data_IF_355480726103
#
_entry.id   IF_355480726103
#
_cell.length_a   1.000
_cell.length_b   1.000
_cell.length_c   1.000
_cell.angle_alpha   90.00
_cell.angle_beta   90.00
_cell.angle_gamma   90.00
#
_symmetry.space_group_name_H-M   'P 1'
#
loop_
_entity.id
_entity.type
_entity.pdbx_description
1 polymer ?
#
# COMPACT_ATOMS: atom_id res chain seq x y z
N UNK A 1 -21.48 20.64 -11.47
CA UNK A 1 -19.92 20.31 -11.64
C UNK A 1 -20.40 18.72 -11.54
N UNK A 2 -19.83 17.76 -12.85
CA UNK A 2 -20.16 16.44 -12.50
C UNK A 2 -19.71 16.03 -11.88
N UNK A 3 -18.20 16.57 -11.04
CA UNK A 3 -17.75 16.00 -9.89
C UNK A 3 -18.16 16.63 -9.35
N UNK A 4 -18.63 16.48 -7.47
CA UNK A 4 -19.30 16.89 -6.60
C UNK A 4 -17.87 17.55 -5.58
N UNK A 5 -18.11 17.88 -4.57
CA UNK A 5 -17.26 18.80 -3.76
C UNK A 5 -16.09 17.66 -3.48
N UNK A 6 -15.58 16.71 -4.13
CA UNK A 6 -14.30 16.26 -4.02
C UNK A 6 -13.74 16.15 -5.83
N UNK A 7 -14.10 16.66 -6.60
CA UNK A 7 -13.45 17.11 -7.68
C UNK A 7 -11.95 16.96 -8.09
N UNK A 8 -11.47 17.95 -6.96
CA UNK A 8 -9.81 17.98 -7.45
C UNK A 8 -9.28 16.51 -7.14
N UNK A 9 -9.84 15.59 -5.49
CA UNK A 9 -9.31 14.75 -5.57
C UNK A 9 -9.33 13.94 -6.81
N UNK A 10 -10.43 13.78 -7.42
CA UNK A 10 -10.70 12.78 -8.30
C UNK A 10 -9.88 13.14 -9.95
N UNK A 11 -9.79 14.52 -10.24
CA UNK A 11 -8.65 14.84 -11.23
C UNK A 11 -7.38 14.67 -10.28
N UNK A 12 -6.37 14.56 -9.57
CA UNK A 12 -5.35 13.87 -8.87
C UNK A 12 -5.10 12.68 -9.53
N UNK A 13 -6.28 11.74 -9.21
CA UNK A 13 -6.21 10.47 -9.50
C UNK A 13 -5.88 10.53 -11.22
N UNK A 14 -6.53 11.05 -11.80
CA UNK A 14 -6.78 11.10 -12.75
C UNK A 14 -5.99 11.17 -14.05
N UNK A 15 -5.08 12.52 -13.64
CA UNK A 15 -3.76 12.82 -13.71
C UNK A 15 -2.63 12.26 -13.66
N UNK A 16 -2.44 11.57 -12.25
CA UNK A 16 -1.18 11.18 -11.96
C UNK A 16 -1.63 9.33 -12.09
N UNK A 17 -2.64 8.67 -11.73
CA UNK A 17 -2.57 7.23 -12.23
C UNK A 17 -2.20 7.02 -13.08
N UNK A 18 -1.09 6.58 -13.91
CA UNK A 18 -1.04 6.11 -15.07
C UNK A 18 -1.23 4.28 -14.92
N UNK A 19 -1.00 3.76 -16.46
CA UNK A 19 -0.74 2.07 -16.29
C UNK A 19 0.08 1.22 -15.35
N UNK A 20 1.45 2.02 -14.51
CA UNK A 20 1.96 1.47 -13.90
C UNK A 20 1.36 1.20 -12.62
N UNK A 21 0.15 1.73 -12.46
CA UNK A 21 -0.61 1.33 -11.04
C UNK A 21 -1.66 0.37 -11.30
N UNK A 22 -1.82 0.04 -12.39
CA UNK A 22 -2.49 -1.12 -12.98
C UNK A 22 -2.26 -2.62 -12.26
N UNK A 23 -2.99 -3.44 -12.20
CA UNK A 23 -2.62 -5.11 -11.58
C UNK A 23 -1.70 -5.40 -12.65
N UNK A 24 -0.27 -6.29 -12.33
CA UNK A 24 0.05 -6.76 -13.11
C UNK A 24 -0.21 -8.19 -12.95
N UNK A 25 -1.38 -9.48 -14.52
CA UNK A 25 -1.54 -10.50 -14.37
C UNK A 25 -1.12 -11.87 -14.19
N UNK A 26 -0.77 -12.38 -13.57
CA UNK A 26 0.06 -13.75 -13.81
C UNK A 26 1.64 -13.84 -12.88
N UNK A 27 1.64 -12.53 -11.93
CA UNK A 27 2.60 -12.82 -10.93
C UNK A 27 2.58 -13.62 -9.93
N UNK A 28 3.78 -14.65 -8.92
CA UNK A 28 3.01 -14.50 -7.69
C UNK A 28 3.32 -13.76 -6.82
N UNK A 29 2.87 -14.52 -5.96
CA UNK A 29 2.38 -13.38 -4.52
C UNK A 29 3.35 -12.88 -3.83
N UNK A 30 4.21 -13.39 -4.01
CA UNK A 30 5.90 -12.33 -3.88
C UNK A 30 6.09 -10.89 -4.63
N UNK A 31 5.64 -11.38 -5.96
CA UNK A 31 6.16 -10.30 -6.81
C UNK A 31 5.65 -9.16 -6.61
N UNK A 32 3.95 -9.78 -6.58
CA UNK A 32 2.79 -8.98 -6.31
C UNK A 32 3.48 -7.81 -4.92
N UNK A 33 3.76 -8.42 -3.60
CA UNK A 33 4.15 -7.77 -2.69
C UNK A 33 5.09 -6.78 -3.08
N UNK A 34 6.55 -7.10 -3.40
CA UNK A 34 7.78 -6.26 -4.13
C UNK A 34 7.05 -5.36 -4.64
N UNK A 35 6.14 -5.22 -5.80
CA UNK A 35 5.71 -4.36 -7.27
C UNK A 35 4.62 -2.93 -6.32
N UNK A 36 3.72 -3.97 -5.14
CA UNK A 36 2.76 -3.01 -4.25
C UNK A 36 4.01 -2.27 -3.65
N UNK A 37 4.85 -2.75 -2.68
CA UNK A 37 6.00 -1.94 -1.91
C UNK A 37 6.28 -0.85 -2.73
N UNK A 38 6.78 -1.24 -3.90
CA UNK A 38 7.93 0.17 -4.50
C UNK A 38 6.54 0.98 -5.06
N UNK A 39 5.72 0.99 -5.42
CA UNK A 39 4.53 1.71 -6.25
C UNK A 39 4.17 2.54 -4.94
N UNK A 40 3.74 2.13 -3.37
CA UNK A 40 3.38 2.72 -2.92
C UNK A 40 4.12 4.21 -1.93
N UNK A 41 5.41 3.52 -2.52
CA UNK A 41 6.22 5.08 -2.43
C UNK A 41 6.75 5.90 -3.42
N UNK A 42 5.76 6.22 -4.37
CA UNK A 42 5.35 6.30 -6.01
C UNK A 42 4.70 7.01 -5.58
N UNK A 43 3.55 7.02 -4.97
CA UNK A 43 2.18 7.87 -4.43
C UNK A 43 2.15 9.21 -4.98
N UNK A 44 1.64 9.67 -5.66
CA UNK A 44 1.69 11.33 -5.18
C UNK A 44 0.64 11.70 -3.72
N UNK A 45 1.05 12.90 -2.84
CA UNK A 45 0.71 13.48 -1.60
C UNK A 45 -0.69 13.34 -1.90
N UNK A 46 -1.16 14.39 -3.63
CA UNK A 46 -2.18 14.88 -3.83
C UNK A 46 -2.87 13.96 -4.00
N UNK A 47 -3.15 12.84 -4.29
CA UNK A 47 -4.18 11.83 -4.07
C UNK A 47 -5.00 11.81 -2.91
N UNK A 48 -5.02 12.06 -1.63
CA UNK A 48 -5.55 12.84 -0.99
C UNK A 48 -5.37 11.76 -0.07
N UNK A 49 -4.91 10.48 0.14
CA UNK A 49 -4.86 9.25 1.12
C UNK A 49 -5.02 9.55 2.30
N UNK A 50 -4.21 10.54 2.45
CA UNK A 50 -4.03 10.86 4.32
C UNK A 50 -5.15 12.05 4.58
N UNK A 51 -6.19 12.10 3.77
CA UNK A 51 -6.78 13.79 4.00
C UNK A 51 -7.42 13.72 5.39
N UNK A 52 -8.03 12.41 5.56
CA UNK A 52 -8.63 12.18 6.66
C UNK A 52 -7.68 12.57 8.11
N UNK A 53 -7.02 12.91 8.22
CA UNK A 53 -6.11 13.18 9.11
C UNK A 53 -5.90 14.21 9.92
N UNK A 54 -5.99 14.60 10.94
CA UNK A 54 -5.86 16.23 11.51
C UNK A 54 -4.44 17.04 10.68
N UNK A 55 -4.28 17.89 10.79
CA UNK A 55 -3.04 18.99 9.76
C UNK A 55 -1.90 19.20 10.58
N UNK A 56 -2.12 18.64 12.42
CA UNK A 56 -0.88 19.00 12.82
C UNK A 56 -0.18 17.63 12.33
N UNK A 57 -0.87 16.39 11.64
CA UNK A 57 -0.38 15.21 11.25
C UNK A 57 -0.13 15.37 9.53
N UNK A 58 -0.04 16.48 8.89
CA UNK A 58 0.17 16.48 7.62
C UNK A 58 -1.14 16.18 6.94
N UNK A 59 -2.22 15.62 7.43
CA UNK A 59 -3.57 16.02 6.49
C UNK A 59 -4.73 16.90 6.68
N UNK A 60 -5.80 17.23 6.37
CA UNK A 60 -6.43 18.14 5.99
C UNK A 60 -7.96 17.82 6.89
N UNK A 61 -8.20 16.91 7.45
CA UNK A 61 -9.51 16.89 7.89
C UNK A 61 -10.33 16.82 7.40
N UNK A 62 -10.23 16.06 6.60
CA UNK A 62 -11.33 15.72 5.11
C UNK A 62 -11.71 14.40 5.07
N UNK A 63 -12.68 14.10 6.00
CA UNK A 63 -12.47 12.50 5.89
C UNK A 63 -13.59 12.49 4.72
N UNK A 64 -13.86 13.26 3.97
CA UNK A 64 -15.11 12.60 2.71
C UNK A 64 -13.79 12.62 1.51
N UNK A 65 -13.04 13.39 1.22
CA UNK A 65 -11.58 13.46 0.28
C UNK A 65 -10.84 11.90 0.66
N UNK A 66 -10.74 11.50 1.95
CA UNK A 66 -10.23 10.43 2.15
C UNK A 66 -10.86 9.11 1.51
N UNK A 67 -12.04 9.43 2.04
CA UNK A 67 -12.98 8.29 0.94
C UNK A 67 -12.81 8.18 -0.06
N UNK A 68 -12.91 8.98 -1.16
CA UNK A 68 -12.98 9.31 -2.35
C UNK A 68 -11.62 8.86 -2.68
N UNK A 69 -11.14 9.16 -2.04
CA UNK A 69 -9.51 8.75 -2.69
C UNK A 69 -9.45 7.22 -2.76
N UNK A 70 -9.72 6.90 -1.64
CA UNK A 70 -9.92 5.32 -0.89
C UNK A 70 -10.68 4.78 -2.42
N UNK A 71 -11.59 5.16 -2.85
CA UNK A 71 -12.41 4.61 -3.63
C UNK A 71 -12.09 4.66 -4.80
N UNK A 72 -11.36 5.91 -5.59
CA UNK A 72 -10.71 6.00 -6.85
C UNK A 72 -9.32 5.20 -7.24
N UNK A 73 -8.41 4.63 -5.70
CA UNK A 73 -7.23 4.22 -6.06
C UNK A 73 -8.01 2.02 -5.97
N UNK A 74 -9.20 2.13 -5.25
CA UNK A 74 -9.25 0.56 -5.31
C UNK A 74 -9.87 0.28 -6.70
N UNK A 75 -10.71 1.27 -7.46
CA UNK A 75 -10.76 1.26 -9.09
C UNK A 75 -9.61 0.73 -9.52
N UNK A 76 -8.35 1.02 -9.11
CA UNK A 76 -7.24 0.94 -9.91
C UNK A 76 -6.86 -0.33 -9.43
N UNK A 77 -6.27 -0.30 -8.28
CA UNK A 77 -6.02 -1.71 -7.57
C UNK A 77 -6.36 -1.97 -6.00
N UNK A 78 -7.16 -3.07 -5.96
CA UNK A 78 -7.31 -3.38 -4.49
C UNK A 78 -6.12 -2.94 -3.16
N UNK A 79 -5.34 -3.97 -3.86
CA UNK A 79 -4.13 -4.87 -3.12
C UNK A 79 -3.34 -2.97 -2.65
N UNK A 80 -3.39 -2.34 -3.54
CA UNK A 80 -2.48 -0.53 -3.05
C UNK A 80 -2.87 0.17 -2.37
N UNK A 81 -4.97 0.33 -2.74
CA UNK A 81 -5.67 0.99 -2.04
C UNK A 81 -5.31 0.57 -0.34
N UNK A 82 -5.48 -0.62 -0.13
CA UNK A 82 -5.53 -1.33 1.64
C UNK A 82 -3.99 -0.52 2.49
N UNK A 83 -3.23 -1.00 1.15
CA UNK A 83 -1.88 -0.32 1.78
C UNK A 83 -1.26 1.22 1.43
N UNK A 84 -2.19 1.83 1.11
CA UNK A 84 -2.21 3.54 1.08
C UNK A 84 -3.07 3.88 2.22
N UNK A 85 -4.00 3.23 2.20
CA UNK A 85 -4.76 3.80 3.50
C UNK A 85 -3.89 3.70 4.79
N UNK A 86 -2.80 2.69 5.13
CA UNK A 86 -2.04 3.05 6.01
C UNK A 86 -1.62 4.16 5.92
N UNK A 87 -1.63 4.91 5.44
CA UNK A 87 -0.50 6.36 4.67
C UNK A 87 0.40 7.03 5.91
N UNK A 88 0.31 6.40 7.33
CA UNK A 88 1.23 6.99 8.13
C UNK A 88 3.04 6.16 8.78
N UNK A 89 3.92 6.88 7.84
CA UNK A 89 5.42 6.39 7.73
C UNK A 89 5.46 5.73 8.66
N UNK A 90 5.09 5.93 10.31
CA UNK A 90 5.16 5.29 11.42
C UNK A 90 4.42 3.95 11.27
N UNK A 91 3.41 3.98 11.10
CA UNK A 91 2.51 2.64 11.01
C UNK A 91 3.20 1.45 10.05
N UNK A 92 3.34 2.23 8.88
CA UNK A 92 4.25 1.64 7.57
C UNK A 92 5.13 0.97 8.41
N UNK A 93 6.37 1.74 8.81
CA UNK A 93 7.81 1.21 9.57
C UNK A 93 6.99 -0.04 10.93
N UNK A 94 6.13 0.11 11.48
CA UNK A 94 5.32 -0.80 12.36
C UNK A 94 5.12 -2.03 11.99
N UNK A 95 4.54 -2.06 10.70
CA UNK A 95 3.96 -3.18 10.15
C UNK A 95 5.08 -3.84 9.16
N UNK A 96 6.01 -2.90 8.96
CA UNK A 96 7.11 -3.77 8.22
C UNK A 96 7.55 -4.74 9.02
N UNK A 97 7.84 -3.55 10.56
CA UNK A 97 8.54 -4.54 11.76
C UNK A 97 8.13 -5.97 12.20
N UNK A 98 6.81 -5.90 12.14
CA UNK A 98 5.69 -6.83 12.79
C UNK A 98 5.67 -8.16 11.79
N UNK A 99 5.71 -7.62 10.46
CA UNK A 99 6.19 -8.66 9.60
C UNK A 99 7.46 -8.78 8.97
N UNK A 100 8.79 -8.45 9.87
CA UNK A 100 9.86 -9.02 9.67
C UNK A 100 10.21 -9.85 11.00
N UNK A 101 9.35 -9.73 12.21
CA UNK A 101 9.30 -10.19 13.64
C UNK A 101 8.45 -11.46 13.19
N UNK A 102 7.48 -11.41 12.67
CA UNK A 102 6.78 -12.61 12.21
C UNK A 102 7.44 -13.42 11.58
N UNK A 103 7.67 -13.15 10.40
CA UNK A 103 8.83 -13.91 8.93
C UNK A 103 9.73 -14.52 10.10
N UNK A 104 10.67 -13.88 10.54
CA UNK A 104 11.50 -14.78 11.57
C UNK A 104 10.93 -15.19 12.97
N UNK A 105 10.01 -15.03 13.42
CA UNK A 105 9.16 -16.02 14.01
C UNK A 105 8.94 -17.87 13.69
N UNK A 106 8.46 -17.53 12.39
CA UNK A 106 7.96 -18.38 11.94
C UNK A 106 9.16 -19.55 11.14
N UNK A 107 10.19 -18.74 10.99
CA UNK A 107 11.91 -19.10 10.32
C UNK A 107 12.17 -20.20 11.43
N UNK A 108 11.86 -19.52 12.75
CA UNK A 108 12.26 -19.90 14.24
C UNK A 108 11.92 -21.38 14.76
N UNK A 109 10.16 -21.19 14.35
CA UNK A 109 9.17 -22.11 14.73
C UNK A 109 9.83 -23.37 13.88
N UNK A 110 9.89 -23.13 12.58
CA UNK A 110 10.45 -24.24 11.52
C UNK A 110 11.91 -24.24 11.46
N UNK A 111 12.86 -24.22 12.20
CA UNK A 111 14.30 -24.13 12.49
C UNK A 111 14.56 -25.77 12.06
N UNK A 112 13.81 -26.46 13.02
CA UNK A 112 14.44 -28.29 12.74
C UNK A 112 14.00 -29.20 11.28
N UNK A 113 12.61 -28.03 10.91
CA UNK A 113 12.18 -28.47 9.20
C UNK A 113 13.42 -28.15 8.48
N UNK A 114 14.06 -26.39 8.37
CA UNK A 114 14.99 -26.34 7.43
C UNK A 114 16.71 -26.55 7.67
N UNK A 115 16.84 -27.11 8.92
CA UNK A 115 17.80 -27.45 9.16
C UNK A 115 17.83 -29.29 8.70
N UNK A 116 16.78 -29.86 8.58
CA UNK A 116 16.37 -31.14 8.10
C UNK A 116 16.14 -31.14 6.25
N UNK A 117 16.16 -29.81 5.76
CA UNK A 117 15.98 -29.80 4.53
C UNK A 117 16.92 -29.48 3.73
N UNK A 118 18.17 -28.95 4.34
CA UNK A 118 19.22 -28.01 3.68
C UNK A 118 20.03 -29.65 3.50
N UNK A 119 19.80 -30.17 2.39
CA UNK A 119 20.95 -31.56 2.06
C UNK A 119 19.94 -31.21 0.50
N UNK A 120 20.97 -31.09 -0.53
CA UNK A 120 22.36 -30.96 -0.77
C UNK A 120 22.75 -30.72 -2.06
N UNK A 121 23.52 -29.21 -2.17
CA UNK A 121 24.50 -29.23 -3.35
C UNK A 121 25.42 -28.07 -2.81
N UNK A 122 26.80 -29.51 -2.52
CA UNK A 122 28.17 -29.22 -2.98
C UNK A 122 28.47 -27.73 -4.14
#
# INVERSE_FOLDING_TARGET
MLDGPWAAVRNAHREHLDARFLPVYGETGDQAREQITRLLTELPAELGMASAFPTEYGGSSDVGGSIIASEMLAQVDLSLMVKADTADPAVRALLSRVCDLYALSIIETNKGWFLEHNRHDR
#
